data_IF_062212508063
#
_entry.id   IF_062212508063
#
_cell.length_a   1.000
_cell.length_b   1.000
_cell.length_c   1.000
_cell.angle_alpha   90.00
_cell.angle_beta   90.00
_cell.angle_gamma   90.00
#
_symmetry.space_group_name_H-M   'P 1'
#
loop_
_entity.id
_entity.type
_entity.pdbx_description
1 polymer ?
#
# COMPACT_ATOMS: atom_id res chain seq x y z
N UNK A 1 -11.26 10.01 44.33
CA UNK A 1 -10.46 9.85 42.62
C UNK A 1 -11.14 9.05 41.75
N UNK A 2 -11.66 9.53 40.96
CA UNK A 2 -12.70 8.47 40.04
C UNK A 2 -11.51 8.52 38.87
N UNK A 3 -10.97 7.15 38.15
CA UNK A 3 -10.15 6.27 36.98
C UNK A 3 -11.39 6.86 36.32
N UNK A 4 -10.84 8.07 35.19
CA UNK A 4 -10.83 8.10 33.88
C UNK A 4 -10.30 6.45 33.13
N UNK A 5 -11.66 5.81 32.85
CA UNK A 5 -11.18 4.82 31.98
C UNK A 5 -11.77 5.31 30.82
N UNK A 6 -10.08 5.72 30.07
CA UNK A 6 -10.45 6.32 28.72
C UNK A 6 -10.86 5.20 27.98
N UNK A 7 -11.79 5.02 27.48
CA UNK A 7 -12.19 4.26 26.02
C UNK A 7 -11.06 4.75 24.98
N UNK A 8 -10.25 3.51 24.67
CA UNK A 8 -9.73 3.64 23.59
C UNK A 8 -10.30 3.61 22.31
N UNK A 9 -9.52 4.19 21.16
CA UNK A 9 -10.48 4.50 20.08
C UNK A 9 -10.02 3.29 19.23
N UNK A 10 -11.65 2.71 18.53
CA UNK A 10 -11.10 1.78 17.81
C UNK A 10 -9.62 1.50 17.31
N UNK A 11 -9.37 2.33 16.43
CA UNK A 11 -8.09 2.43 16.05
C UNK A 11 -6.72 2.08 16.83
N UNK A 12 -6.91 2.88 18.26
CA UNK A 12 -5.53 2.98 19.14
C UNK A 12 -5.54 1.58 19.36
N UNK A 13 -6.84 0.83 19.91
CA UNK A 13 -6.60 -0.60 19.91
C UNK A 13 -5.99 -1.36 18.49
N UNK A 14 -6.34 -1.41 17.48
CA UNK A 14 -6.56 -2.07 15.88
C UNK A 14 -4.08 -1.53 16.41
N UNK A 15 -3.97 -0.09 16.64
CA UNK A 15 -2.54 -0.22 16.32
C UNK A 15 -1.74 -0.15 17.74
N UNK A 16 -2.48 -0.62 18.77
CA UNK A 16 -1.76 -1.65 20.16
C UNK A 16 -1.58 -3.22 19.50
N UNK A 17 -2.90 -3.81 19.10
CA UNK A 17 -2.73 -5.30 18.71
C UNK A 17 -1.74 -5.40 17.50
N UNK A 18 -1.27 -4.68 16.56
CA UNK A 18 -0.60 -4.69 15.32
C UNK A 18 1.14 -4.68 16.18
N UNK A 19 1.15 -3.82 17.01
CA UNK A 19 1.99 -3.28 17.69
C UNK A 19 2.85 -4.33 18.36
N UNK A 20 1.83 -5.59 19.54
CA UNK A 20 2.20 -6.53 19.91
C UNK A 20 2.62 -7.78 18.63
N UNK A 21 1.50 -7.68 17.60
CA UNK A 21 2.20 -9.12 16.84
C UNK A 21 3.11 -8.79 16.00
N UNK A 22 3.75 -7.28 15.64
CA UNK A 22 5.25 -7.14 15.11
C UNK A 22 6.29 -7.98 15.66
N UNK A 23 5.86 -7.84 17.14
CA UNK A 23 6.99 -8.46 17.73
C UNK A 23 7.68 -9.80 17.63
N UNK A 24 6.61 -10.73 17.00
CA UNK A 24 7.13 -11.75 16.58
C UNK A 24 7.08 -11.88 15.11
N UNK A 25 7.14 -10.91 14.20
CA UNK A 25 7.63 -10.81 13.23
C UNK A 25 8.55 -10.94 12.23
N UNK A 26 9.44 -11.64 11.08
CA UNK A 26 10.39 -11.58 10.80
C UNK A 26 10.30 -10.78 9.38
N UNK A 27 11.69 -10.43 8.63
CA UNK A 27 11.52 -9.97 7.13
C UNK A 27 10.84 -10.75 6.31
N UNK A 28 11.29 -11.99 5.96
CA UNK A 28 10.43 -13.09 5.47
C UNK A 28 8.71 -12.92 5.05
N UNK A 29 8.07 -12.12 6.20
CA UNK A 29 6.70 -12.43 6.30
C UNK A 29 5.89 -11.18 5.84
N UNK A 30 6.91 -10.09 5.90
CA UNK A 30 6.47 -8.70 5.35
C UNK A 30 6.76 -8.16 3.94
N UNK A 31 8.05 -8.97 4.53
CA UNK A 31 8.76 -8.44 2.39
C UNK A 31 7.69 -8.75 0.85
N UNK A 32 8.39 -7.46 0.21
CA UNK A 32 7.88 -8.15 -1.34
C UNK A 32 8.88 -9.30 -1.98
N UNK A 33 7.97 -10.37 -2.46
CA UNK A 33 8.81 -11.07 -2.79
C UNK A 33 9.64 -10.80 -4.12
N UNK A 34 11.19 -11.80 -4.23
CA UNK A 34 11.98 -10.80 -5.12
C UNK A 34 11.01 -11.21 -6.89
N UNK A 35 10.31 -11.86 -7.03
CA UNK A 35 9.33 -12.45 -7.80
C UNK A 35 8.40 -11.47 -8.63
N UNK A 36 8.40 -10.28 -7.45
CA UNK A 36 6.93 -9.45 -7.75
C UNK A 36 8.04 -7.97 -7.79
N UNK A 37 9.62 -8.29 -7.79
CA UNK A 37 10.24 -6.80 -7.63
C UNK A 37 10.37 -6.67 -9.02
N UNK A 38 9.69 -5.47 -9.30
CA UNK A 38 10.31 -4.16 -11.07
C UNK A 38 11.94 -4.07 -10.70
N UNK A 39 12.90 -5.00 -11.35
CA UNK A 39 14.26 -4.60 -11.61
C UNK A 39 14.85 -4.73 -12.17
N UNK A 40 16.07 -3.92 -12.45
CA UNK A 40 16.97 -3.59 -14.07
C UNK A 40 18.38 -4.02 -13.76
N UNK A 41 18.68 -4.47 -14.94
CA UNK A 41 20.26 -4.92 -15.07
C UNK A 41 21.21 -3.55 -15.13
N UNK A 42 22.32 -3.79 -14.24
CA UNK A 42 23.89 -2.42 -14.19
C UNK A 42 23.35 -1.86 -15.31
N UNK A 43 23.77 -2.68 -16.72
CA UNK A 43 24.05 -1.99 -17.83
C UNK A 43 22.91 -1.35 -18.68
N UNK A 44 22.01 -0.88 -17.80
CA UNK A 44 20.32 -0.38 -18.87
C UNK A 44 20.72 0.63 -18.69
N UNK A 45 20.52 1.20 -19.94
CA UNK A 45 20.43 2.42 -20.79
C UNK A 45 19.75 3.60 -19.48
N UNK A 46 19.88 4.89 -19.74
CA UNK A 46 19.21 5.69 -19.22
C UNK A 46 17.67 6.24 -19.11
N UNK A 47 16.96 5.80 -21.00
CA UNK A 47 16.69 6.41 -21.64
C UNK A 47 15.53 5.13 -21.11
N UNK A 48 15.66 3.62 -21.40
CA UNK A 48 14.87 2.58 -20.98
C UNK A 48 14.62 2.50 -19.60
N UNK A 49 15.65 3.12 -18.65
CA UNK A 49 15.16 3.46 -16.88
C UNK A 49 14.47 4.15 -16.58
N UNK A 50 14.26 5.21 -17.92
CA UNK A 50 13.14 5.93 -17.41
C UNK A 50 11.70 5.88 -18.15
N UNK A 51 11.74 5.11 -18.63
CA UNK A 51 10.74 4.13 -19.46
C UNK A 51 9.84 3.20 -18.57
N UNK A 52 10.80 2.42 -17.79
CA UNK A 52 10.21 1.57 -16.65
C UNK A 52 10.09 2.00 -15.67
N UNK A 53 10.40 3.01 -15.01
CA UNK A 53 10.26 3.70 -14.20
C UNK A 53 8.59 4.61 -14.60
N UNK A 54 8.71 4.89 -15.30
CA UNK A 54 7.28 5.39 -16.08
C UNK A 54 6.11 4.41 -15.95
N UNK A 55 6.23 3.64 -16.28
CA UNK A 55 5.63 2.26 -17.40
C UNK A 55 5.10 1.95 -15.52
N UNK A 56 6.03 1.29 -14.45
CA UNK A 56 5.91 1.18 -13.43
C UNK A 56 5.23 1.61 -12.14
N UNK A 57 5.60 3.56 -12.06
CA UNK A 57 5.50 3.96 -11.59
C UNK A 57 6.26 4.04 -10.27
N UNK A 58 7.18 3.32 -10.27
CA UNK A 58 8.02 3.53 -8.57
C UNK A 58 9.48 4.36 -9.24
N UNK A 59 9.68 5.23 -8.00
CA UNK A 59 10.71 6.25 -8.18
C UNK A 59 11.96 5.60 -7.76
N UNK A 60 12.12 4.55 -7.25
CA UNK A 60 13.75 3.37 -6.86
C UNK A 60 13.63 2.25 -7.54
N UNK A 61 14.51 1.65 -8.10
CA UNK A 61 14.29 0.93 -8.95
C UNK A 61 15.82 -0.21 -8.50
N UNK A 62 15.47 -1.24 -7.98
CA UNK A 62 16.58 -2.12 -7.87
C UNK A 62 17.20 -2.73 -8.57
N UNK A 63 18.76 -2.67 -8.92
CA UNK A 63 19.90 -3.47 -9.86
C UNK A 63 20.54 -4.15 -9.44
N UNK A 64 20.37 -4.99 -10.34
CA UNK A 64 21.07 -6.61 -10.43
C UNK A 64 22.26 -6.57 -11.37
N UNK A 65 23.01 -7.39 -11.42
CA UNK A 65 24.35 -7.74 -11.84
C UNK A 65 24.15 -9.67 -12.31
N UNK A 66 24.31 -9.86 -13.43
CA UNK A 66 23.97 -11.46 -14.13
C UNK A 66 22.74 -11.94 -13.99
N UNK A 67 22.32 -11.51 -12.57
CA UNK A 67 21.05 -12.87 -12.07
C UNK A 67 20.24 -11.70 -11.16
N UNK A 68 19.03 -11.64 -11.44
CA UNK A 68 17.95 -10.98 -10.24
C UNK A 68 18.17 -11.25 -8.77
N UNK A 69 18.93 -12.56 -8.30
CA UNK A 69 19.52 -12.30 -7.19
C UNK A 69 19.84 -11.93 -6.43
N UNK A 70 20.87 -11.25 -7.70
CA UNK A 70 22.09 -10.52 -6.81
C UNK A 70 21.86 -9.03 -7.11
N UNK A 71 21.24 -8.10 -6.63
CA UNK A 71 20.74 -7.05 -6.34
C UNK A 71 22.00 -6.16 -5.45
N UNK A 72 22.82 -5.28 -6.57
CA UNK A 72 24.28 -4.69 -6.41
C UNK A 72 23.87 -3.40 -5.82
N UNK A 73 22.39 -2.67 -6.12
CA UNK A 73 21.99 -1.46 -6.05
C UNK A 73 20.83 -1.13 -6.03
N UNK A 74 20.30 0.46 -6.09
CA UNK A 74 19.22 1.33 -6.26
C UNK A 74 19.76 2.08 -7.15
N UNK A 75 18.88 2.72 -8.14
CA UNK A 75 18.68 4.03 -8.57
C UNK A 75 17.50 4.67 -8.03
N UNK A 76 17.66 5.95 -7.97
CA UNK A 76 16.34 6.84 -8.01
C UNK A 76 16.25 7.42 -9.13
N UNK A 77 15.02 7.81 -9.61
CA UNK A 77 14.57 8.41 -10.68
C UNK A 77 15.19 9.91 -10.56
N UNK A 78 14.45 10.22 -9.50
CA UNK A 78 15.60 12.11 -9.29
C UNK A 78 16.88 12.06 -9.66
N UNK A 79 17.65 11.23 -9.15
CA UNK A 79 18.95 11.03 -9.44
C UNK A 79 19.21 11.20 -10.67
N UNK A 80 18.78 10.42 -11.71
CA UNK A 80 19.12 10.69 -13.23
C UNK A 80 18.08 11.82 -14.01
N UNK A 81 17.12 12.39 -13.41
CA UNK A 81 16.36 13.58 -13.69
C UNK A 81 17.31 14.75 -13.61
N UNK A 82 17.11 14.78 -12.41
CA UNK A 82 18.32 16.39 -12.14
C UNK A 82 19.24 16.40 -12.59
N UNK A 83 20.65 14.83 -12.94
CA UNK A 83 21.35 15.11 -13.74
C UNK A 83 21.57 15.28 -15.44
N UNK A 84 20.29 15.33 -15.71
CA UNK A 84 19.74 15.85 -17.22
C UNK A 84 19.39 17.59 -17.04
N UNK A 85 19.03 18.18 -15.82
CA UNK A 85 18.58 19.42 -15.90
C UNK A 85 19.57 20.31 -15.07
N UNK A 86 20.92 19.65 -14.75
CA UNK A 86 21.88 20.25 -14.20
C UNK A 86 22.97 20.61 -15.30
N UNK A 87 23.29 19.48 -16.41
CA UNK A 87 23.86 19.58 -17.30
C UNK A 87 22.93 20.88 -18.88
N UNK A 88 21.78 21.36 -18.84
CA UNK A 88 21.08 22.46 -19.26
C UNK A 88 21.60 23.81 -18.69
N UNK A 89 21.84 23.71 -17.33
CA UNK A 89 21.86 25.19 -17.22
C UNK A 89 23.46 25.77 -17.22
N UNK A 90 23.93 24.86 -17.49
CA UNK A 90 25.65 26.21 -17.59
C UNK A 90 25.55 26.34 -18.89
N UNK A 91 25.35 27.87 -18.89
CA UNK A 91 25.27 28.89 -19.62
C UNK A 91 26.65 29.17 -21.00
N UNK A 92 27.11 28.16 -21.82
CA UNK A 92 27.77 28.66 -22.87
C UNK A 92 27.33 28.44 -23.95
N UNK A 93 27.33 29.02 -25.79
CA UNK A 93 26.19 28.83 -26.56
C UNK A 93 26.87 28.05 -26.91
N UNK A 94 28.40 27.25 -27.17
CA UNK A 94 29.21 26.81 -28.02
C UNK A 94 30.04 25.44 -27.63
N UNK A 95 29.33 24.58 -27.03
CA UNK A 95 29.62 23.30 -26.55
C UNK A 95 28.86 22.28 -25.49
N UNK A 96 28.39 21.54 -26.14
CA UNK A 96 28.02 19.92 -26.05
C UNK A 96 26.31 20.25 -25.24
N UNK A 97 25.52 19.50 -25.69
CA UNK A 97 24.78 18.69 -25.54
C UNK A 97 25.64 17.90 -24.95
N UNK A 98 25.79 18.05 -23.47
CA UNK A 98 25.76 16.84 -22.38
C UNK A 98 24.72 16.11 -22.40
N UNK A 99 24.87 14.80 -22.72
CA UNK A 99 24.16 13.48 -23.13
C UNK A 99 24.19 13.05 -21.61
N UNK A 100 23.15 12.79 -21.38
CA UNK A 100 23.00 11.65 -20.40
C UNK A 100 23.85 10.44 -20.30
N UNK A 101 24.01 10.02 -19.17
CA UNK A 101 24.76 9.36 -19.46
C UNK A 101 24.49 7.83 -20.08
N UNK A 102 25.49 7.16 -21.00
CA UNK A 102 24.08 5.89 -21.84
C UNK A 102 24.08 5.02 -20.87
N UNK A 103 24.29 4.72 -19.85
CA UNK A 103 24.02 4.02 -19.00
C UNK A 103 23.84 4.41 -17.05
N UNK A 104 22.73 3.61 -16.43
CA UNK A 104 22.23 4.25 -15.03
C UNK A 104 23.62 3.59 -14.13
N UNK A 105 25.08 3.11 -14.71
CA UNK A 105 25.80 3.13 -13.47
C UNK A 105 26.33 3.96 -11.99
N UNK A 106 26.32 4.64 -13.41
CA UNK A 106 26.91 6.45 -12.02
C UNK A 106 25.82 6.78 -11.29
N UNK A 107 24.83 6.10 -11.10
CA UNK A 107 23.42 6.38 -10.62
C UNK A 107 23.10 5.53 -9.24
N UNK A 108 23.51 4.18 -9.58
CA UNK A 108 23.88 3.23 -8.53
C UNK A 108 24.16 3.91 -6.96
N UNK A 109 23.56 3.23 -6.09
CA UNK A 109 23.40 3.53 -5.08
C UNK A 109 23.59 2.15 -3.75
N UNK A 110 24.56 2.46 -3.14
CA UNK A 110 24.12 1.16 -2.32
C UNK A 110 23.59 0.43 -1.68
N UNK A 111 23.04 -0.79 -0.87
CA UNK A 111 21.74 -0.99 -0.48
C UNK A 111 22.34 -1.78 0.73
N UNK A 112 21.13 -1.67 1.58
CA UNK A 112 21.31 -2.48 3.09
C UNK A 112 20.43 -3.65 2.86
N UNK A 113 21.75 -4.53 3.07
CA UNK A 113 21.41 -5.92 2.73
C UNK A 113 20.81 -6.87 4.15
N UNK A 114 20.24 -7.73 4.50
CA UNK A 114 19.34 -8.20 6.15
C UNK A 114 18.82 -9.33 5.44
N UNK A 115 19.09 -10.51 6.61
CA UNK A 115 18.89 -11.84 6.79
C UNK A 115 17.37 -11.40 6.99
N UNK A 116 16.53 -12.46 6.24
CA UNK A 116 15.09 -12.65 5.59
C UNK A 116 14.74 -13.57 6.97
N UNK A 117 15.53 -13.89 7.92
CA UNK A 117 15.28 -14.24 9.20
C UNK A 117 14.71 -13.39 10.57
N UNK A 118 15.72 -12.03 10.31
CA UNK A 118 15.52 -10.77 11.14
C UNK A 118 14.44 -10.32 11.35
N UNK A 119 14.24 -9.70 13.04
CA UNK A 119 12.73 -9.53 13.51
C UNK A 119 12.51 -7.77 13.06
N UNK A 120 11.40 -7.63 12.92
CA UNK A 120 11.38 -6.70 11.80
C UNK A 120 11.46 -5.52 12.66
N UNK A 121 10.99 -5.64 14.76
CA UNK A 121 11.19 -4.44 15.53
C UNK A 121 13.18 -3.98 15.08
N UNK A 122 13.35 -4.96 15.24
CA UNK A 122 15.52 -4.91 15.26
C UNK A 122 15.73 -4.25 13.99
N UNK A 123 15.02 -4.93 12.60
CA UNK A 123 15.13 -3.79 11.40
C UNK A 123 14.58 -2.27 11.24
N UNK A 124 13.82 -2.36 12.29
CA UNK A 124 13.28 -0.87 12.06
C UNK A 124 13.86 0.28 13.13
N UNK A 125 14.52 -0.13 14.02
CA UNK A 125 15.85 0.78 14.84
C UNK A 125 16.93 0.73 13.86
N UNK A 126 17.17 -0.71 13.05
CA UNK A 126 18.66 -0.38 11.96
C UNK A 126 18.35 1.07 11.20
N UNK A 127 17.17 1.21 10.03
CA UNK A 127 16.64 2.01 9.58
C UNK A 127 16.56 3.81 10.08
N UNK A 128 16.64 3.88 11.16
CA UNK A 128 15.86 4.44 11.75
C UNK A 128 17.50 5.55 11.69
N UNK A 129 18.99 4.39 12.00
CA UNK A 129 19.78 4.48 12.62
C UNK A 129 20.51 5.37 10.87
N UNK A 130 20.38 4.31 9.94
CA UNK A 130 21.21 4.52 8.55
C UNK A 130 20.77 5.14 7.66
N UNK A 131 19.41 5.50 7.84
CA UNK A 131 18.41 6.23 7.03
C UNK A 131 18.05 5.81 5.43
N UNK A 132 18.09 4.62 5.20
CA UNK A 132 17.53 3.99 4.16
C UNK A 132 16.11 3.40 4.12
N UNK A 133 15.68 3.39 3.21
CA UNK A 133 14.12 3.70 3.01
C UNK A 133 13.73 2.60 2.04
N UNK A 134 14.67 1.70 1.44
CA UNK A 134 14.49 0.08 1.48
C UNK A 134 15.96 -0.63 1.59
N UNK A 135 15.68 -1.91 2.02
CA UNK A 135 16.46 -2.57 2.46
C UNK A 135 15.77 -4.47 1.97
N UNK A 136 16.94 -4.84 1.61
CA UNK A 136 17.30 -6.79 0.81
C UNK A 136 17.25 -7.32 1.31
N UNK A 137 16.22 -8.01 1.71
CA UNK A 137 16.08 -9.54 1.85
C UNK A 137 16.72 -10.43 1.88
N UNK A 138 18.48 -10.81 2.18
CA UNK A 138 18.60 -12.11 1.29
C UNK A 138 18.52 -13.94 2.37
N UNK A 139 19.15 -14.26 1.68
CA UNK A 139 18.99 -15.88 2.49
C UNK A 139 20.24 -16.53 2.92
N UNK A 140 20.70 -17.41 3.48
CA UNK A 140 22.03 -18.40 3.69
C UNK A 140 23.08 -17.99 2.66
N UNK A 141 22.82 -18.22 1.58
CA UNK A 141 23.50 -18.19 0.41
C UNK A 141 24.09 -16.79 -0.16
N UNK A 142 23.72 -16.07 0.55
CA UNK A 142 23.73 -14.26 0.43
C UNK A 142 22.79 -14.05 -1.10
N UNK A 143 22.02 -14.70 -1.75
CA UNK A 143 21.02 -14.43 -2.81
C UNK A 143 19.83 -13.32 -2.27
N UNK A 144 19.49 -12.53 -2.81
CA UNK A 144 18.26 -11.77 -2.92
C UNK A 144 16.76 -12.17 -2.65
N UNK A 145 16.23 -12.47 -1.83
CA UNK A 145 14.83 -13.19 -1.68
C UNK A 145 13.70 -12.41 -1.80
N UNK A 146 13.71 -10.94 -1.30
CA UNK A 146 12.82 -10.15 -1.65
C UNK A 146 13.23 -8.83 -0.69
N UNK A 147 12.30 -7.74 -1.00
CA UNK A 147 12.82 -6.36 -0.44
C UNK A 147 11.75 -5.87 0.31
N UNK A 148 12.32 -4.59 1.67
CA UNK A 148 11.20 -4.14 1.97
C UNK A 148 11.30 -2.44 2.31
N UNK A 149 10.60 -2.22 2.23
CA UNK A 149 10.52 -0.19 2.85
C UNK A 149 10.14 0.03 3.74
N UNK A 150 10.56 1.47 4.34
CA UNK A 150 9.79 1.92 5.60
C UNK A 150 8.85 2.28 5.48
N UNK A 151 7.80 2.53 4.14
CA UNK A 151 6.19 1.97 3.94
C UNK A 151 5.65 1.00 4.44
N UNK A 152 5.95 -0.43 4.00
CA UNK A 152 5.94 -1.32 4.10
C UNK A 152 6.13 -1.89 5.84
N UNK A 153 7.17 -1.17 6.83
CA UNK A 153 7.11 -1.33 7.95
C UNK A 153 6.12 -0.46 8.59
N UNK A 154 5.59 0.60 8.31
CA UNK A 154 4.54 1.74 8.78
C UNK A 154 3.55 0.86 8.29
N UNK A 155 3.05 0.02 7.29
CA UNK A 155 1.80 -0.30 7.24
C UNK A 155 1.45 -1.20 8.23
N UNK A 156 2.30 -2.51 8.44
CA UNK A 156 2.39 -3.02 9.42
C UNK A 156 2.18 -3.05 10.90
N UNK A 157 2.50 -1.49 11.07
CA UNK A 157 2.02 -1.11 12.68
C UNK A 157 1.04 -0.38 12.78
N UNK A 158 0.76 0.71 11.28
CA UNK A 158 -0.50 1.47 11.67
C UNK A 158 -1.78 0.85 10.66
N UNK A 159 -1.56 -0.61 10.29
CA UNK A 159 -2.68 -1.17 9.37
C UNK A 159 -2.48 -0.28 7.82
N UNK A 160 -3.24 -0.76 6.79
CA UNK A 160 -3.11 -0.38 5.39
C UNK A 160 -3.07 1.61 5.85
N UNK A 161 -2.17 2.29 5.10
CA UNK A 161 -2.51 3.62 5.33
C UNK A 161 -3.78 3.66 4.49
N UNK A 162 -5.16 3.81 4.21
CA UNK A 162 -6.01 4.46 4.05
C UNK A 162 -5.22 5.40 2.89
N UNK A 163 -5.37 5.83 2.02
CA UNK A 163 -4.84 7.05 1.23
C UNK A 163 -6.03 7.88 1.72
N UNK A 164 -5.93 8.98 1.68
CA UNK A 164 -6.82 10.29 2.57
C UNK A 164 -8.10 9.78 0.87
N UNK A 165 -8.08 9.27 -0.30
CA UNK A 165 -8.84 8.19 -1.29
C UNK A 165 -9.25 6.81 -0.90
N UNK A 166 -8.78 6.34 0.11
CA UNK A 166 -8.73 5.22 0.75
C UNK A 166 -9.25 4.95 2.31
N UNK A 167 -9.49 5.99 2.63
CA UNK A 167 -10.17 6.45 4.27
C UNK A 167 -11.32 5.21 4.25
N UNK A 168 -10.99 4.30 4.91
CA UNK A 168 -12.43 3.35 5.62
C UNK A 168 -13.91 4.08 5.61
N UNK A 169 -13.51 4.85 6.26
CA UNK A 169 -14.97 6.13 5.89
C UNK A 169 -15.37 6.87 4.78
N UNK A 170 -14.97 5.96 3.42
CA UNK A 170 -15.32 6.85 2.66
C UNK A 170 -16.54 6.55 2.12
N UNK A 171 -17.70 7.05 2.97
CA UNK A 171 -19.09 7.39 2.95
C UNK A 171 -19.54 8.44 2.00
N UNK A 172 -20.07 8.79 1.00
CA UNK A 172 -20.73 9.17 0.42
C UNK A 172 -21.74 9.25 -0.12
N UNK A 173 -22.79 10.68 0.57
CA UNK A 173 -24.51 10.66 0.17
C UNK A 173 -23.96 10.97 -1.32
N UNK A 174 -24.47 10.57 -2.09
CA UNK A 174 -24.57 10.83 -3.65
C UNK A 174 -25.82 11.38 -4.00
N UNK A 175 -27.04 11.19 -3.26
CA UNK A 175 -28.63 11.38 -3.48
C UNK A 175 -29.36 11.62 -1.87
N UNK A 176 -30.10 11.92 -1.61
CA UNK A 176 -30.65 11.26 -0.18
C UNK A 176 -30.67 10.09 -0.08
N UNK A 177 -31.32 9.30 -1.03
CA UNK A 177 -31.40 8.14 -1.38
C UNK A 177 -30.22 6.89 -1.62
N UNK A 178 -29.36 7.90 -2.09
CA UNK A 178 -28.32 6.81 -2.01
C UNK A 178 -26.80 7.41 -1.74
N UNK A 179 -26.37 6.03 -1.03
CA UNK A 179 -25.05 6.17 0.03
C UNK A 179 -24.18 5.50 -0.94
N UNK A 180 -22.96 5.55 -0.92
CA UNK A 180 -21.80 4.83 -1.90
C UNK A 180 -20.99 5.16 -0.45
N UNK A 181 -20.03 3.50 0.00
CA UNK A 181 -19.46 3.40 0.68
C UNK A 181 -18.05 2.45 0.55
N UNK A 182 -17.21 2.29 1.23
CA UNK A 182 -16.06 1.22 1.42
C UNK A 182 -16.89 0.23 2.14
N UNK A 183 -16.71 -0.97 1.42
CA UNK A 183 -17.32 -2.07 1.55
C UNK A 183 -16.57 -2.77 3.44
N UNK A 184 -15.75 -1.82 3.53
CA UNK A 184 -15.21 -2.03 4.79
C UNK A 184 -15.72 -1.18 6.49
N UNK A 185 -16.28 -0.54 5.65
CA UNK A 185 -17.50 0.03 6.48
C UNK A 185 -18.00 -0.59 7.87
N UNK A 186 -18.14 -0.46 8.85
CA UNK A 186 -18.61 -0.74 10.03
C UNK A 186 -20.03 -1.29 9.99
N UNK A 187 -20.97 -1.54 10.18
CA UNK A 187 -22.43 -1.76 9.82
C UNK A 187 -23.12 -0.46 11.48
N UNK A 188 -22.50 -0.92 12.11
CA UNK A 188 -23.29 0.07 13.20
C UNK A 188 -22.68 1.79 13.19
N UNK A 189 -21.65 1.80 12.59
CA UNK A 189 -21.12 3.10 11.71
C UNK A 189 -22.34 3.78 11.05
N UNK A 190 -22.71 2.78 9.99
CA UNK A 190 -23.93 3.09 8.83
C UNK A 190 -25.59 3.14 10.06
N UNK A 191 -25.88 2.89 10.45
CA UNK A 191 -26.97 2.44 11.69
C UNK A 191 -26.73 4.00 12.27
N UNK A 192 -25.70 4.20 13.30
CA UNK A 192 -25.61 5.76 13.99
C UNK A 192 -25.28 7.04 13.18
N UNK A 193 -24.72 7.31 12.22
CA UNK A 193 -25.05 8.13 11.36
C UNK A 193 -25.41 8.20 10.44
N UNK A 194 -25.69 7.52 9.94
CA UNK A 194 -27.16 7.29 8.47
C UNK A 194 -28.28 6.92 8.79
N UNK A 195 -28.30 6.36 9.93
CA UNK A 195 -29.54 5.83 10.15
C UNK A 195 -29.81 4.34 9.20
N UNK A 196 -29.39 3.98 8.88
CA UNK A 196 -29.20 2.00 7.91
C UNK A 196 -28.81 1.28 8.95
N UNK A 197 -29.53 0.41 9.65
CA UNK A 197 -29.52 -0.89 9.91
C UNK A 197 -29.18 -1.58 8.94
N UNK A 198 -28.44 -2.79 9.28
CA UNK A 198 -27.99 -3.92 8.70
C UNK A 198 -28.74 -5.12 9.70
N UNK A 199 -28.84 -6.11 9.04
CA UNK A 199 -29.82 -7.50 10.34
C UNK A 199 -28.80 -7.63 10.93
N UNK A 200 -28.55 -8.41 12.51
CA UNK A 200 -27.31 -8.95 13.49
C UNK A 200 -26.90 -10.21 12.67
N UNK A 201 -25.58 -10.16 12.87
CA UNK A 201 -24.76 -11.29 11.97
C UNK A 201 -23.65 -11.41 12.90
N UNK A 202 -23.02 -12.39 12.54
CA UNK A 202 -20.95 -12.77 12.95
C UNK A 202 -20.56 -12.23 12.00
N UNK A 203 -20.68 -11.05 11.75
CA UNK A 203 -20.45 -9.86 10.90
C UNK A 203 -19.95 -8.34 11.58
N UNK A 204 -18.99 -7.36 11.17
CA UNK A 204 -18.56 -6.20 11.80
C UNK A 204 -18.82 -5.45 10.34
N UNK A 205 -18.47 -5.20 9.50
CA UNK A 205 -18.11 -4.88 7.58
C UNK A 205 -19.28 -5.24 7.18
N UNK A 206 -19.77 -4.27 5.92
CA UNK A 206 -20.59 -4.85 5.13
C UNK A 206 -19.90 -5.78 4.07
N UNK A 207 -19.09 -5.78 3.74
CA UNK A 207 -18.11 -6.70 3.08
C UNK A 207 -18.64 -7.97 3.92
N UNK A 208 -18.24 -8.14 5.30
CA UNK A 208 -18.65 -9.30 5.73
C UNK A 208 -19.89 -9.86 5.41
N UNK A 209 -20.78 -8.64 5.80
CA UNK A 209 -22.48 -9.02 5.36
C UNK A 209 -23.17 -9.25 4.53
N UNK A 210 -22.23 -9.02 3.02
CA UNK A 210 -22.71 -9.54 1.81
C UNK A 210 -21.80 -10.49 1.89
N UNK A 211 -20.20 -11.36 2.42
CA UNK A 211 -19.95 -12.53 1.94
C UNK A 211 -20.59 -13.71 3.33
N UNK A 212 -21.14 -13.47 4.14
CA UNK A 212 -21.96 -14.28 4.98
C UNK A 212 -23.50 -14.77 4.07
N UNK A 213 -23.95 -13.93 3.42
CA UNK A 213 -25.21 -14.08 2.56
C UNK A 213 -25.37 -14.63 1.55
N UNK A 214 -23.98 -14.46 0.60
CA UNK A 214 -23.50 -15.04 -0.70
C UNK A 214 -22.69 -16.23 -0.68
N UNK A 215 -21.85 -16.21 -0.19
CA UNK A 215 -20.83 -17.39 0.63
C UNK A 215 -19.32 -17.16 0.02
N UNK A 216 -19.57 -16.48 -1.33
CA UNK A 216 -18.28 -15.88 -2.23
C UNK A 216 -18.09 -14.10 -2.71
N UNK A 217 -17.08 -13.73 -3.01
CA UNK A 217 -17.20 -12.48 -3.81
C UNK A 217 -17.68 -12.59 -4.75
N UNK A 218 -18.78 -11.60 -4.78
CA UNK A 218 -19.27 -11.19 -5.66
C UNK A 218 -19.03 -10.82 -7.13
N UNK A 219 -19.46 -10.68 -7.92
CA UNK A 219 -19.33 -9.83 -9.52
C UNK A 219 -19.79 -8.55 -9.33
N UNK A 220 -19.13 -7.64 -9.55
CA UNK A 220 -19.07 -5.90 -9.83
C UNK A 220 -21.26 -6.48 -10.57
N UNK A 221 -21.88 -5.22 -9.41
CA UNK A 221 -23.36 -5.22 -10.11
C UNK A 221 -24.35 -6.02 -9.59
N UNK A 222 -23.45 -7.11 -8.88
CA UNK A 222 -24.42 -7.92 -8.13
C UNK A 222 -25.31 -7.15 -6.80
N UNK A 223 -26.36 -7.33 -7.03
CA UNK A 223 -27.44 -7.06 -5.98
C UNK A 223 -27.94 -8.11 -5.10
N UNK A 224 -27.86 -7.55 -3.14
CA UNK A 224 -28.27 -7.95 -2.53
C UNK A 224 -29.42 -6.85 -2.28
N UNK A 225 -30.71 -7.82 -1.75
CA UNK A 225 -31.65 -6.90 -1.54
C UNK A 225 -32.14 -7.10 0.10
N UNK A 226 -32.44 -5.73 0.51
CA UNK A 226 -33.07 -6.00 1.79
C UNK A 226 -34.57 -5.04 1.63
N UNK A 227 -35.32 -5.52 3.16
CA UNK A 227 -36.67 -4.87 3.03
C UNK A 227 -36.44 -3.46 2.45
N UNK A 228 -35.46 -2.42 3.01
CA UNK A 228 -35.97 -1.06 3.08
C UNK A 228 -34.86 -0.40 1.94
N UNK A 229 -33.62 -1.46 1.09
CA UNK A 229 -32.73 -1.17 0.52
C UNK A 229 -32.45 -2.35 -0.57
N UNK A 230 -31.70 -1.60 -1.63
CA UNK A 230 -30.44 -2.89 -2.33
C UNK A 230 -29.30 -1.93 -1.97
N UNK A 231 -28.42 -3.63 -1.56
CA UNK A 231 -26.86 -2.93 -1.62
C UNK A 231 -26.41 -3.24 -2.94
N UNK A 232 -25.51 -2.59 -3.90
CA UNK A 232 -25.12 -2.70 -5.19
C UNK A 232 -23.44 -3.00 -5.17
N UNK A 233 -23.28 -4.23 -5.21
CA UNK A 233 -21.37 -4.30 -5.52
C UNK A 233 -20.67 -3.36 -6.63
N UNK A 234 -20.10 -1.86 -6.42
CA UNK A 234 -19.59 -1.49 -7.38
C UNK A 234 -18.22 -1.63 -7.58
N UNK A 235 -17.27 -2.12 -7.13
CA UNK A 235 -16.21 -2.86 -7.07
C UNK A 235 -15.55 -3.76 -6.16
N UNK A 236 -14.92 -4.62 -6.45
CA UNK A 236 -14.56 -5.74 -6.30
C UNK A 236 -13.45 -6.14 -7.35
N UNK A 237 -12.47 -7.39 -6.46
CA UNK A 237 -11.63 -7.88 -7.01
C UNK A 237 -11.71 -9.22 -6.50
N UNK A 238 -10.66 -10.44 -7.30
CA UNK A 238 -10.64 -11.81 -6.74
C UNK A 238 -10.55 -12.08 -5.19
N UNK A 239 -10.17 -11.29 -4.52
CA UNK A 239 -9.70 -11.20 -3.08
C UNK A 239 -10.95 -10.52 -2.10
N UNK A 240 -11.82 -8.96 -2.26
CA UNK A 240 -12.19 -8.39 -1.74
C UNK A 240 -12.96 -7.88 -2.31
N UNK A 241 -14.12 -7.41 -1.82
CA UNK A 241 -15.32 -6.43 -2.05
C UNK A 241 -14.68 -5.19 -1.56
N UNK A 242 -14.59 -4.04 -2.75
CA UNK A 242 -13.73 -2.59 -2.09
C UNK A 242 -14.59 -1.90 -1.98
N UNK A 243 -16.14 -1.34 -3.07
CA UNK A 243 -17.01 -0.10 -2.76
C UNK A 243 -18.34 -1.02 -2.83
N UNK A 244 -19.48 0.01 -2.42
CA UNK A 244 -20.84 -0.71 -2.20
C UNK A 244 -21.60 0.12 -2.88
N UNK A 245 -23.07 0.94 -3.07
CA UNK A 245 -23.80 1.65 -3.04
C UNK A 245 -25.28 0.86 -2.50
N UNK A 246 -25.44 1.79 -1.19
CA UNK A 246 -27.03 1.07 -1.00
C UNK A 246 -27.90 2.52 -1.78
N UNK A 247 -28.66 1.87 -2.06
CA UNK A 247 -29.92 2.72 -2.36
C UNK A 247 -31.74 2.42 -1.52
N UNK A 248 -31.77 3.36 -0.86
CA UNK A 248 -33.12 3.03 -0.15
C UNK A 248 -34.12 2.63 -0.75
N UNK A 249 -35.33 1.94 -0.53
CA UNK A 249 -36.19 1.67 -1.12
C UNK A 249 -37.11 3.09 -0.72
N UNK A 250 -37.72 3.22 0.38
CA UNK A 250 -38.65 4.39 0.96
C UNK A 250 -37.51 4.70 2.03
N UNK A 251 -37.77 6.60 2.32
CA UNK A 251 -37.00 7.47 3.32
C UNK A 251 -35.50 7.64 2.21
N UNK A 252 -35.26 8.43 3.12
CA UNK A 252 -33.84 8.68 3.25
C UNK A 252 -32.35 8.92 4.09
N UNK A 253 -31.36 9.22 4.20
CA UNK A 253 -30.22 8.74 4.72
C UNK A 253 -30.12 9.72 5.70
N UNK A 254 -30.33 9.76 7.01
CA UNK A 254 -30.24 11.07 8.34
C UNK A 254 -28.75 11.24 7.95
N UNK A 255 -28.24 12.03 8.13
CA UNK A 255 -27.27 13.18 8.03
C UNK A 255 -26.89 14.18 9.53
#
# INVERSE_FOLDING_TARGET
MGERSGNLHTDQRRMIHSLLNLQDRTVAQVMVPLVDIVAIEKNTKCEDFLKIAADSGFSRIPVYEEQIYNITGIVNLLDVIYNDVEADTSSNVDAKQEILPSTIEPFIRPVLNVPESKNINALLKEIQHTRHTMVFAVDEYGGTVGLVTIEDLVEEIVGEFADERDAPDFIRLITPQILECDARTEVDLLEEHYGFAIPEGDYETIAGYILDRIGTIPEIGAELDLDDAVITVTEANTRAIRKVRIRRRLGRFTV
#
